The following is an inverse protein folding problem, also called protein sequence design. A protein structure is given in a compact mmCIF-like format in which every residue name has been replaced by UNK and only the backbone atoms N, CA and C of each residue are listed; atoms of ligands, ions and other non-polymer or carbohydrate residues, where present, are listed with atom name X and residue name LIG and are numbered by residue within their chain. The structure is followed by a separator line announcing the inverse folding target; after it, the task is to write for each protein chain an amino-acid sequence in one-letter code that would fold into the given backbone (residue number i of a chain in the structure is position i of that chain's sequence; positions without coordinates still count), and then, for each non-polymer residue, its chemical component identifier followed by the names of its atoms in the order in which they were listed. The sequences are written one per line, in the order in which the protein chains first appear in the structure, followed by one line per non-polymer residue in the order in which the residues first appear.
data_IF_796329249942
#
_entry.id   IF_796329249942
#
_cell.length_a   1.000
_cell.length_b   1.000
_cell.length_c   1.000
_cell.angle_alpha   90.00
_cell.angle_beta   90.00
_cell.angle_gamma   90.00
#
_symmetry.space_group_name_H-M   'P 1'
#
loop_
_entity.id
_entity.type
_entity.pdbx_description
1 polymer ?
#
# COMPACT_ATOMS: atom_id res chain seq x y z
N UNK A 1 8.23 -12.70 3.20
CA UNK A 1 7.92 -11.77 4.36
C UNK A 1 7.00 -10.66 3.49
N UNK A 2 5.68 -10.05 3.67
CA UNK A 2 4.73 -9.16 3.04
C UNK A 2 4.31 -8.06 3.96
N UNK A 3 4.87 -6.90 3.38
CA UNK A 3 4.27 -5.36 4.07
C UNK A 3 3.50 -4.91 3.72
N UNK A 4 2.31 -4.36 4.24
CA UNK A 4 1.17 -3.52 4.12
C UNK A 4 1.22 -1.94 4.18
N UNK A 5 1.57 -1.54 3.45
CA UNK A 5 1.21 -0.14 3.75
C UNK A 5 -0.17 0.50 3.26
N UNK A 6 -0.32 1.96 3.57
CA UNK A 6 -1.21 2.46 3.05
C UNK A 6 -0.54 4.12 2.05
N UNK A 7 -0.98 4.60 1.04
CA UNK A 7 0.03 5.40 0.59
C UNK A 7 -1.00 6.53 -0.67
N UNK A 8 -1.10 7.66 -0.84
CA UNK A 8 -1.93 8.79 -1.08
C UNK A 8 -1.73 7.90 -2.91
N UNK A 9 -3.01 8.09 -3.55
CA UNK A 9 -3.21 7.64 -4.79
C UNK A 9 -4.46 8.39 -5.58
N UNK A 10 -3.93 9.37 -6.80
CA UNK A 10 -5.35 10.16 -7.23
C UNK A 10 -6.48 9.02 -7.83
N UNK A 11 -7.03 9.45 -7.21
CA UNK A 11 -8.25 8.57 -8.31
C UNK A 11 -8.75 9.55 -9.21
N UNK A 12 -8.69 9.04 -10.39
CA UNK A 12 -9.56 10.05 -11.94
C UNK A 12 -10.60 10.37 -11.91
N UNK A 13 -11.48 8.56 -11.66
CA UNK A 13 -13.25 9.19 -11.80
C UNK A 13 -13.50 10.14 -11.22
N UNK A 14 -12.91 9.89 -9.47
CA UNK A 14 -13.47 10.73 -8.36
C UNK A 14 -12.67 12.24 -8.53
N UNK A 15 -11.82 12.75 -8.78
CA UNK A 15 -10.87 13.21 -8.97
C UNK A 15 -10.57 14.33 -7.89
N UNK A 16 -9.52 12.79 -6.80
CA UNK A 16 -9.77 13.34 -5.78
C UNK A 16 -7.90 12.06 -5.29
N UNK A 17 -7.58 13.06 -4.49
CA UNK A 17 -6.55 11.93 -3.71
C UNK A 17 -7.22 10.89 -2.46
N UNK A 18 -6.75 9.56 -2.46
CA UNK A 18 -7.41 8.33 -1.77
C UNK A 18 -5.85 7.85 -1.30
N UNK A 19 -6.21 6.99 0.12
CA UNK A 19 -5.02 6.67 0.72
C UNK A 19 -6.28 5.00 0.50
N UNK A 20 -4.59 3.97 -0.94
CA UNK A 20 -5.16 3.20 -1.25
C UNK A 20 -4.43 2.19 -0.30
N UNK A 21 -4.51 1.20 -0.17
CA UNK A 21 -3.84 -0.09 0.33
C UNK A 21 -2.74 -0.81 -0.37
N UNK A 22 -1.56 -0.69 -0.44
CA UNK A 22 -0.18 -1.35 -0.88
C UNK A 22 0.43 -2.37 -0.34
N UNK A 23 1.61 -3.12 -0.94
CA UNK A 23 1.85 -4.20 -0.29
C UNK A 23 3.48 -4.72 -1.08
N UNK A 24 4.63 -4.71 -0.37
CA UNK A 24 5.44 -5.12 -0.99
C UNK A 24 5.74 -6.21 -0.24
N UNK A 25 5.54 -7.68 -1.59
CA UNK A 25 5.96 -9.09 -1.38
C UNK A 25 6.38 -9.82 -2.45
N UNK A 26 6.87 -11.18 -2.31
CA UNK A 26 6.96 -12.11 -3.34
C UNK A 26 5.87 -12.88 -3.39
N UNK A 27 5.20 -13.12 -2.31
CA UNK A 27 4.30 -14.17 -2.20
C UNK A 27 3.13 -14.10 -3.19
N UNK A 28 3.02 -15.19 -4.28
CA UNK A 28 2.01 -15.14 -5.11
C UNK A 28 0.47 -15.15 -4.72
N UNK A 29 0.47 -15.89 -3.37
CA UNK A 29 -1.09 -16.02 -2.89
C UNK A 29 -1.44 -14.33 -2.65
N UNK A 30 -0.66 -13.58 -2.26
CA UNK A 30 -0.95 -11.75 -2.44
C UNK A 30 -1.18 -11.31 -2.99
N UNK A 31 0.05 -11.26 -4.00
CA UNK A 31 0.34 -11.18 -5.32
C UNK A 31 -1.38 -10.90 -6.59
N UNK A 32 -2.10 -12.21 -6.46
CA UNK A 32 -2.83 -12.65 -7.16
C UNK A 32 -4.00 -12.06 -6.24
N UNK A 33 -4.26 -11.37 -4.92
CA UNK A 33 -5.14 -10.57 -4.74
C UNK A 33 -4.69 -8.99 -4.90
N UNK A 34 -3.58 -8.72 -5.63
CA UNK A 34 -3.50 -7.88 -6.35
C UNK A 34 -3.48 -7.01 -7.64
N UNK A 35 -4.02 -5.55 -7.91
CA UNK A 35 -3.46 -5.42 -9.26
C UNK A 35 -2.01 -4.30 -9.37
N UNK A 36 -1.48 -4.10 -10.63
CA UNK A 36 -0.13 -3.55 -10.36
C UNK A 36 -0.79 -2.08 -11.26
N UNK A 37 -0.09 -1.41 -10.60
CA UNK A 37 -0.25 0.16 -10.68
C UNK A 37 0.98 0.95 -10.74
N UNK A 38 0.76 2.21 -11.67
CA UNK A 38 2.15 3.00 -11.58
C UNK A 38 1.58 4.11 -10.46
N UNK A 39 3.07 4.16 -9.88
CA UNK A 39 2.54 4.94 -8.80
C UNK A 39 3.13 6.54 -9.84
N UNK A 40 2.26 7.23 -9.59
CA UNK A 40 2.15 8.74 -10.08
C UNK A 40 3.02 9.50 -9.09
N UNK A 41 4.05 10.21 -9.48
CA UNK A 41 4.30 11.43 -8.85
C UNK A 41 3.42 12.01 -7.81
N UNK A 42 3.40 12.42 -6.45
CA UNK A 42 2.31 13.30 -5.98
C UNK A 42 2.67 14.59 -7.24
N UNK A 43 1.51 15.79 -7.31
CA UNK A 43 2.19 16.78 -7.59
C UNK A 43 3.27 17.78 -7.01
N UNK A 44 3.94 18.64 -8.21
CA UNK A 44 5.00 19.32 -7.78
C UNK A 44 5.14 20.09 -6.53
N UNK A 45 4.41 20.11 -5.91
CA UNK A 45 4.54 20.89 -4.68
C UNK A 45 4.99 20.19 -3.47
N UNK A 46 4.81 18.53 -3.71
CA UNK A 46 5.20 17.51 -3.03
C UNK A 46 6.52 16.94 -3.33
N UNK A 47 6.92 17.62 -4.61
CA UNK A 47 8.75 17.24 -4.76
C UNK A 47 9.73 17.99 -3.98
N UNK A 48 9.58 18.83 -3.80
CA UNK A 48 10.24 19.82 -2.80
C UNK A 48 11.29 19.13 -1.75
N UNK A 49 10.44 17.99 -1.19
CA UNK A 49 11.42 17.25 -0.91
C UNK A 49 12.38 16.00 -1.04
N UNK A 50 12.31 16.31 -2.69
CA UNK A 50 12.85 15.49 -3.39
C UNK A 50 14.17 15.03 -3.52
N UNK A 51 15.05 14.32 -2.99
CA UNK A 51 16.13 14.00 -3.35
C UNK A 51 16.31 12.63 -4.19
N UNK A 52 16.66 12.82 -5.30
CA UNK A 52 17.07 11.97 -6.95
C UNK A 52 18.04 10.85 -6.18
N UNK A 53 17.88 9.67 -5.42
CA UNK A 53 18.42 8.91 -5.56
C UNK A 53 17.67 7.32 -5.34
N UNK A 54 17.71 6.91 -6.89
CA UNK A 54 17.22 5.63 -6.49
C UNK A 54 16.52 5.39 -7.73
N UNK A 55 17.01 3.91 -8.90
CA UNK A 55 16.01 3.51 -9.55
C UNK A 55 14.78 2.65 -9.52
N UNK A 56 13.86 3.81 -9.35
CA UNK A 56 12.33 3.39 -8.75
C UNK A 56 11.64 2.59 -9.41
N UNK A 57 11.17 1.85 -9.30
CA UNK A 57 10.20 0.59 -10.09
C UNK A 57 8.49 2.03 -9.74
N UNK A 58 8.24 2.44 -11.11
CA UNK A 58 7.11 3.14 -10.94
C UNK A 58 6.06 1.70 -11.03
N UNK A 59 6.17 0.51 -11.08
CA UNK A 59 5.23 0.17 -11.06
C UNK A 59 5.02 -0.81 -9.70
N UNK A 60 3.68 -1.00 -9.16
CA UNK A 60 3.73 -1.28 -7.55
C UNK A 60 2.92 -2.11 -7.52
N UNK A 61 2.26 -2.54 -6.26
CA UNK A 61 1.18 -3.48 -5.96
C UNK A 61 -0.07 -2.87 -5.28
N UNK A 62 -1.53 -2.76 -5.43
CA UNK A 62 -2.47 -2.28 -4.64
C UNK A 62 -3.21 -3.74 -4.45
N UNK A 63 -3.99 -4.03 -3.35
CA UNK A 63 -5.07 -4.42 -3.04
C UNK A 63 -6.23 -4.04 -4.23
N UNK A 64 -6.83 -5.21 -4.68
CA UNK A 64 -7.90 -5.17 -5.58
C UNK A 64 -9.14 -4.80 -4.63
N UNK A 65 -10.21 -4.56 -4.64
CA UNK A 65 -11.50 -4.03 -4.55
C UNK A 65 -12.23 -5.20 -5.36
N UNK A 66 -13.00 -6.44 -4.74
CA UNK A 66 -13.92 -7.39 -4.98
C UNK A 66 -15.55 -6.85 -5.26
N UNK A 67 -16.12 -6.03 -5.09
CA UNK A 67 -16.70 -5.51 -4.22
C UNK A 67 -17.57 -4.38 -5.55
N UNK A 68 -16.17 -3.16 -5.22
CA UNK A 68 -15.95 -2.17 -6.65
C UNK A 68 -15.43 -2.55 -7.76
N UNK A 69 -15.98 -3.06 -8.93
CA UNK A 69 -15.01 -3.52 -10.21
C UNK A 69 -14.07 -2.35 -10.24
N UNK A 70 -12.92 -2.62 -10.60
CA UNK A 70 -11.93 -1.84 -11.13
C UNK A 70 -11.09 -1.00 -9.89
N UNK A 71 -11.71 -0.92 -8.66
CA UNK A 71 -11.30 -0.10 -7.48
C UNK A 71 -10.19 -0.66 -6.60
N UNK A 72 -9.32 0.22 -6.69
CA UNK A 72 -8.35 -0.46 -5.49
C UNK A 72 -8.68 -0.35 -4.08
N UNK A 73 -8.65 -1.17 -3.19
CA UNK A 73 -9.18 -1.27 -1.77
C UNK A 73 -8.33 0.13 -1.16
N UNK A 74 -9.18 1.28 0.14
CA UNK A 74 -8.88 2.02 0.29
C UNK A 74 -9.09 1.48 1.96
N UNK A 75 -8.12 2.75 2.58
CA UNK A 75 -7.87 2.21 4.12
C UNK A 75 -9.50 1.86 4.72
N UNK A 76 -10.66 2.41 3.64
CA UNK A 76 -12.18 2.02 4.74
C UNK A 76 -12.16 0.34 4.12
N UNK A 77 -11.32 -0.36 3.32
CA UNK A 77 -11.85 -1.70 3.21
C UNK A 77 -10.31 -1.95 3.76
N UNK A 78 -10.19 -1.47 4.87
CA UNK A 78 -9.27 -2.57 5.83
C UNK A 78 -9.31 -3.70 6.72
N UNK A 79 -10.72 -3.75 7.35
CA UNK A 79 -11.70 -4.55 7.78
C UNK A 79 -12.12 -6.05 6.84
N UNK A 80 -12.08 -5.73 5.93
CA UNK A 80 -12.34 -6.86 4.69
C UNK A 80 -11.26 -7.06 4.22
N UNK A 81 -10.38 -6.49 4.09
CA UNK A 81 -8.74 -7.31 3.48
C UNK A 81 -7.82 -7.94 4.83
N UNK A 82 -8.13 -7.60 5.96
CA UNK A 82 -7.52 -8.69 7.12
C UNK A 82 -8.22 -9.74 7.63
N UNK A 83 -9.68 -9.47 7.42
CA UNK A 83 -10.25 -10.85 7.48
C UNK A 83 -9.88 -12.37 6.55
N UNK A 84 -10.16 -11.91 5.67
CA UNK A 84 -9.59 -12.73 4.36
C UNK A 84 -8.39 -13.12 4.63
N UNK A 85 -7.13 -12.04 4.74
CA UNK A 85 -5.83 -12.33 5.47
C UNK A 85 -5.15 -13.36 6.44
N UNK A 86 -6.22 -12.99 7.33
CA UNK A 86 -5.96 -13.74 8.54
C UNK A 86 -6.50 -15.52 8.64
N UNK A 87 -6.99 -15.69 7.44
CA UNK A 87 -7.45 -17.30 6.91
C UNK A 87 -5.93 -17.81 7.16
N UNK A 88 -4.96 -17.40 6.73
CA UNK A 88 -3.73 -17.74 6.17
C UNK A 88 -2.51 -17.07 7.03
N UNK A 89 -2.16 -16.13 7.35
CA UNK A 89 -1.67 -15.23 7.54
C UNK A 89 -1.60 -14.34 9.07
N UNK A 90 -0.67 -14.55 9.67
CA UNK A 90 -0.69 -13.73 11.15
C UNK A 90 0.44 -11.87 10.84
N UNK A 91 -0.31 -11.42 11.45
CA UNK A 91 -0.05 -9.68 11.82
C UNK A 91 0.87 -9.48 12.63
N UNK A 92 2.12 -8.49 12.16
CA UNK A 92 2.78 -8.38 13.48
C UNK A 92 2.69 -6.55 13.21
N UNK A 93 1.61 -6.31 14.29
CA UNK A 93 1.96 -4.55 14.21
C UNK A 93 2.66 -3.73 15.24
N UNK A 94 3.24 -4.84 15.74
CA UNK A 94 4.38 -4.28 16.65
C UNK A 94 5.73 -3.52 16.36
N UNK A 95 6.20 -4.24 14.81
CA UNK A 95 7.08 -3.62 13.90
C UNK A 95 6.41 -2.34 13.57
N UNK A 96 5.07 -1.89 13.44
CA UNK A 96 4.43 -0.65 12.76
C UNK A 96 4.57 0.47 13.86
N UNK A 97 4.96 0.44 14.99
CA UNK A 97 5.16 1.24 15.88
C UNK A 97 6.59 1.84 15.68
N UNK A 98 7.84 0.83 15.65
CA UNK A 98 9.20 1.39 15.41
C UNK A 98 9.24 1.80 14.07
N UNK A 99 9.24 1.99 12.91
CA UNK A 99 8.83 2.23 11.65
C UNK A 99 7.80 3.44 11.62
N UNK A 100 7.24 3.60 12.87
CA UNK A 100 6.27 5.31 12.55
C UNK A 100 7.25 6.02 13.00
N UNK A 101 7.71 5.88 13.98
CA UNK A 101 8.53 6.96 15.01
C UNK A 101 10.05 7.05 14.36
N UNK A 102 10.37 6.34 13.24
CA UNK A 102 11.72 6.32 11.93
C UNK A 102 11.15 7.62 11.28
N UNK A 103 10.06 7.87 10.66
CA UNK A 103 9.13 8.56 9.83
C UNK A 103 10.12 8.90 8.80
N UNK A 104 9.93 7.68 8.19
CA UNK A 104 10.59 7.62 6.62
C UNK A 104 9.50 8.09 5.76
N UNK A 105 9.39 9.38 5.23
CA UNK A 105 8.72 10.03 4.28
C UNK A 105 9.23 9.52 3.45
N UNK A 106 8.65 8.35 2.64
CA UNK A 106 8.72 7.74 1.45
C UNK A 106 7.42 7.77 0.88
N UNK A 107 7.30 9.26 0.01
CA UNK A 107 6.21 9.59 -0.48
C UNK A 107 5.02 9.29 -0.35
N UNK A 108 5.10 9.71 1.22
CA UNK A 108 3.80 9.56 1.60
C UNK A 108 3.36 8.13 2.43
N UNK A 109 3.62 7.35 2.41
CA UNK A 109 3.36 5.85 2.33
C UNK A 109 3.25 5.92 4.03
N UNK A 110 2.43 5.64 4.54
CA UNK A 110 2.35 4.67 5.70
C UNK A 110 2.38 3.56 6.12
N UNK A 111 3.02 3.00 6.94
CA UNK A 111 3.01 1.68 7.39
C UNK A 111 1.84 0.99 8.03
N UNK A 112 1.20 -0.37 7.80
CA UNK A 112 0.34 -0.51 8.72
C UNK A 112 0.63 -2.24 9.07
N UNK A 113 0.85 -3.06 8.53
CA UNK A 113 1.19 -4.31 9.47
C UNK A 113 2.25 -4.91 8.35
N UNK A 114 2.95 -5.91 8.96
CA UNK A 114 3.57 -7.26 8.18
C UNK A 114 2.64 -8.32 8.75
N UNK A 115 2.88 -8.92 7.59
CA UNK A 115 2.23 -10.75 7.61
C UNK A 115 3.59 -11.57 7.33
N UNK A 116 3.23 -12.45 7.99
CA UNK A 116 3.90 -13.74 7.92
C UNK A 116 3.15 -14.84 8.00
N UNK A 117 3.45 -16.00 7.28
CA UNK A 117 2.43 -17.27 6.44
C UNK A 117 2.20 -17.92 8.19
N UNK A 118 1.45 -18.42 8.55
CA UNK A 118 1.09 -19.73 9.35
C UNK A 118 1.73 -20.65 9.31
#
# INVERSE_FOLDING_TARGET
MTIIYSEPYYDSYEKQYIQILVCETQDVDIMNMCVRYLRKPLSSFQQMNFHPCGTFTMCNYAFKNNTCCDKMMTIQDMPQLFMILSLKYDFDYKMGKLIEKQNIDMYGRKFICMLSKK
#
